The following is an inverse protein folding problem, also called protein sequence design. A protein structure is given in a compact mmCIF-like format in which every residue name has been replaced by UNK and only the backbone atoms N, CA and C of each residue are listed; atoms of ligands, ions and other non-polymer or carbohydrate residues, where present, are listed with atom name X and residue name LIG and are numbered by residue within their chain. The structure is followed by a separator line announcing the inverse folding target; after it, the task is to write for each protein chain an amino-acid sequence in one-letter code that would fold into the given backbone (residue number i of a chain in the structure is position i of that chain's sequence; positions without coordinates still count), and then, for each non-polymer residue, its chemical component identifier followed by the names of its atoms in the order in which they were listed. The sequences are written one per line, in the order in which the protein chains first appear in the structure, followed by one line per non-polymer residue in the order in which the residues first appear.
data_IF_672330256672
#
_entry.id   IF_672330256672
#
_cell.length_a   1.000
_cell.length_b   1.000
_cell.length_c   1.000
_cell.angle_alpha   90.00
_cell.angle_beta   90.00
_cell.angle_gamma   90.00
#
_symmetry.space_group_name_H-M   'P 1'
#
loop_
_entity.id
_entity.type
_entity.pdbx_description
1 polymer ?
#
# COMPACT_ATOMS: atom_id res chain seq x y z
N UNK A 1 -1.29 9.98 6.25
CA UNK A 1 -1.60 8.99 5.15
C UNK A 1 -3.01 8.90 5.31
N UNK A 2 -3.18 8.13 3.80
CA UNK A 2 -4.63 7.56 3.77
C UNK A 2 -4.93 6.29 2.80
N UNK A 3 -6.02 5.52 3.19
CA UNK A 3 -5.88 4.21 2.61
C UNK A 3 -6.90 4.27 1.88
N UNK A 4 -7.20 3.38 1.00
CA UNK A 4 -8.32 3.34 0.32
C UNK A 4 -8.81 1.67 -0.83
N UNK A 5 -9.43 1.30 -1.06
CA UNK A 5 -9.78 0.10 -2.34
C UNK A 5 -9.02 0.94 -3.68
N UNK A 6 -8.42 -0.01 -4.37
CA UNK A 6 -7.97 0.34 -5.78
C UNK A 6 -8.88 0.03 -6.49
N UNK A 7 -8.91 0.85 -7.47
CA UNK A 7 -10.13 0.99 -8.56
C UNK A 7 -9.94 0.01 -9.21
N UNK A 8 -9.04 -0.81 -9.42
CA UNK A 8 -8.45 -2.66 -10.31
C UNK A 8 -7.78 -3.56 -9.46
N UNK A 9 -8.39 -3.75 -8.46
CA UNK A 9 -7.71 -4.62 -7.40
C UNK A 9 -7.41 -5.87 -8.10
N UNK A 10 -5.72 -5.90 -7.23
CA UNK A 10 -5.22 -7.79 -8.50
C UNK A 10 -6.17 -8.51 -7.58
N UNK A 11 -5.95 -8.38 -6.29
CA UNK A 11 -6.89 -9.50 -5.43
C UNK A 11 -8.10 -8.59 -4.36
N UNK A 12 -9.23 -9.36 -3.81
CA UNK A 12 -9.70 -9.26 -2.67
C UNK A 12 -8.84 -8.48 -1.51
N UNK A 13 -9.03 -7.36 -1.09
CA UNK A 13 -8.29 -6.94 -0.13
C UNK A 13 -7.40 -5.83 -0.57
N UNK A 14 -6.90 -5.98 -1.95
CA UNK A 14 -5.78 -5.13 -2.41
C UNK A 14 -6.26 -3.66 -1.78
N UNK A 15 -5.29 -3.16 -0.70
CA UNK A 15 -5.33 -1.82 -0.21
C UNK A 15 -4.33 -1.02 -0.89
N UNK A 16 -4.30 0.76 -1.17
CA UNK A 16 -3.52 1.39 -1.75
C UNK A 16 -3.17 1.94 0.08
N UNK A 17 -1.79 2.30 0.13
CA UNK A 17 -1.72 3.47 1.46
C UNK A 17 -0.86 4.37 1.18
N UNK A 18 -0.92 5.82 0.87
CA UNK A 18 -0.44 6.76 0.26
C UNK A 18 -0.44 7.74 1.55
N UNK A 19 0.98 8.87 1.27
CA UNK A 19 0.56 10.22 1.45
C UNK A 19 -0.30 10.95 1.59
N UNK A 20 -0.65 11.61 2.11
CA UNK A 20 -2.10 13.16 2.00
C UNK A 20 -1.61 13.72 1.34
N UNK A 21 -0.47 14.54 1.92
CA UNK A 21 0.47 15.21 0.70
C UNK A 21 1.00 14.46 -0.55
N UNK A 22 0.87 15.16 -1.69
CA UNK A 22 1.78 14.52 -3.26
C UNK A 22 2.65 14.71 -2.98
N UNK A 23 3.44 13.53 -3.24
CA UNK A 23 4.75 13.28 -3.39
C UNK A 23 5.04 12.26 -4.37
N UNK A 24 5.96 12.47 -5.34
CA UNK A 24 6.05 10.89 -6.52
C UNK A 24 6.89 9.90 -6.05
N UNK A 25 8.22 10.34 -5.18
CA UNK A 25 8.90 9.34 -4.64
C UNK A 25 8.88 9.22 -3.12
N UNK A 26 9.98 8.22 -3.38
CA UNK A 26 10.20 7.86 -1.31
C UNK A 26 11.23 8.76 -0.96
N UNK A 27 12.11 9.07 -1.57
CA UNK A 27 12.86 10.11 -1.29
C UNK A 27 12.08 11.17 -0.42
N UNK A 28 11.27 11.93 -1.54
CA UNK A 28 10.40 13.31 -0.50
C UNK A 28 9.64 13.24 0.35
N UNK A 29 9.31 12.14 1.21
CA UNK A 29 8.79 12.03 2.12
C UNK A 29 9.41 12.06 3.26
N UNK A 30 8.94 12.93 4.51
CA UNK A 30 9.47 13.51 5.95
C UNK A 30 8.93 12.26 6.52
N UNK A 31 9.77 12.53 7.96
CA UNK A 31 9.91 10.99 9.04
C UNK A 31 8.54 10.84 9.59
N UNK A 32 7.53 11.65 9.77
CA UNK A 32 6.60 11.97 10.03
C UNK A 32 5.55 10.98 9.30
N UNK A 33 5.25 11.34 7.95
CA UNK A 33 4.98 10.67 6.48
C UNK A 33 5.51 9.35 6.63
N UNK A 34 6.45 9.21 6.78
CA UNK A 34 7.00 7.52 6.73
C UNK A 34 6.44 6.87 7.67
N UNK A 35 6.65 7.05 9.11
CA UNK A 35 6.01 7.19 10.40
C UNK A 35 4.44 6.53 10.22
N UNK A 36 3.51 7.23 9.23
CA UNK A 36 2.20 7.56 9.29
C UNK A 36 1.92 6.38 8.04
N UNK A 37 2.45 6.01 6.92
CA UNK A 37 2.55 5.47 6.22
C UNK A 37 2.76 3.70 6.72
N UNK A 38 3.55 3.77 7.34
CA UNK A 38 3.91 2.11 7.80
C UNK A 38 2.94 1.82 8.53
N UNK A 39 2.67 2.78 9.79
CA UNK A 39 1.94 2.33 10.68
C UNK A 39 0.37 2.07 9.71
N UNK A 40 0.16 2.70 9.22
CA UNK A 40 -1.19 2.47 8.30
C UNK A 40 -1.30 1.34 7.69
N UNK A 41 -0.21 0.93 6.68
CA UNK A 41 -0.11 -0.10 6.09
C UNK A 41 -0.23 -1.73 7.02
N UNK A 42 0.45 -1.23 8.11
CA UNK A 42 0.55 -2.46 9.59
C UNK A 42 -1.39 -2.54 9.79
N UNK A 43 -1.51 -1.37 10.14
CA UNK A 43 -3.30 -1.31 10.56
C UNK A 43 -4.41 -2.16 9.40
N UNK A 44 -3.87 -1.44 8.10
CA UNK A 44 -4.70 -2.41 6.90
C UNK A 44 -4.10 -3.93 7.25
N UNK A 45 -2.80 -4.60 6.86
CA UNK A 45 -2.56 -5.85 7.20
C UNK A 45 -3.66 -6.78 8.28
N UNK A 46 -3.56 -6.01 9.75
CA UNK A 46 -4.57 -6.55 10.37
C UNK A 46 -5.68 -6.88 10.01
N UNK A 47 -6.30 -5.76 10.03
CA UNK A 47 -7.73 -5.33 9.49
C UNK A 47 -8.18 -6.74 8.53
N UNK A 48 -7.74 -6.20 7.34
CA UNK A 48 -7.78 -6.92 5.84
C UNK A 48 -7.48 -8.74 5.95
N UNK A 49 -6.36 -8.63 7.00
CA UNK A 49 -6.03 -10.08 7.06
C UNK A 49 -7.49 -10.98 7.64
N UNK A 50 -7.84 -9.86 9.22
CA UNK A 50 -8.68 -10.48 9.74
C UNK A 50 -9.80 -10.86 9.03
N UNK A 51 -10.27 -9.84 8.54
CA UNK A 51 -11.30 -10.29 7.06
C UNK A 51 -11.71 -11.33 6.79
N UNK A 52 -10.46 -11.44 5.82
CA UNK A 52 -10.34 -12.27 4.43
C UNK A 52 -9.59 -13.82 4.89
N UNK A 53 -8.96 -13.86 6.29
CA UNK A 53 -8.31 -14.93 7.05
C UNK A 53 -6.88 -15.09 6.11
N UNK A 54 -6.38 -14.08 5.58
CA UNK A 54 -5.36 -13.84 4.89
C UNK A 54 -4.03 -13.83 6.29
N UNK A 55 -3.12 -14.52 6.15
CA UNK A 55 -2.05 -15.03 6.91
C UNK A 55 -0.71 -14.28 6.42
N UNK A 56 -0.21 -14.18 5.12
CA UNK A 56 0.19 -13.70 3.95
C UNK A 56 0.09 -12.24 3.30
N UNK A 57 0.86 -11.23 2.86
CA UNK A 57 0.95 -10.49 2.30
C UNK A 57 1.89 -9.67 1.26
N UNK A 58 1.70 -9.34 0.35
CA UNK A 58 2.99 -8.75 -0.93
C UNK A 58 2.42 -7.28 -0.01
N UNK A 59 3.76 -6.55 0.08
CA UNK A 59 3.89 -4.94 0.15
C UNK A 59 4.66 -4.54 -0.58
N UNK A 60 4.58 -3.96 -1.72
CA UNK A 60 5.20 -3.39 -3.08
C UNK A 60 4.79 -1.80 -2.86
N UNK A 61 6.08 -1.27 -3.01
CA UNK A 61 6.24 -0.02 -3.32
C UNK A 61 6.90 0.37 -4.37
N UNK A 62 6.24 1.24 -5.94
CA UNK A 62 6.97 1.36 -7.04
C UNK A 62 7.65 2.51 -7.37
N UNK A 63 8.76 3.01 -6.85
CA UNK A 63 9.17 4.11 -6.95
C UNK A 63 9.76 5.01 -8.40
N UNK A 64 8.87 5.56 -8.61
CA UNK A 64 9.21 6.08 -10.21
C UNK A 64 8.80 4.87 -11.35
N UNK A 65 8.26 6.19 -12.71
CA UNK A 65 8.33 5.20 -13.94
C UNK A 65 9.20 3.96 -14.11
N UNK A 66 10.34 3.70 -14.08
CA UNK A 66 11.18 2.92 -14.13
C UNK A 66 10.87 1.60 -13.51
N UNK A 67 10.35 2.37 -11.57
CA UNK A 67 9.95 0.69 -11.58
C UNK A 67 8.74 0.32 -11.49
N UNK A 68 7.89 1.14 -13.09
CA UNK A 68 6.35 0.58 -12.99
C UNK A 68 5.41 1.37 -12.34
N UNK A 69 5.89 2.47 -11.87
CA UNK A 69 4.50 3.23 -10.76
C UNK A 69 3.77 4.00 -11.66
N UNK A 70 2.28 3.63 -11.73
CA UNK A 70 1.13 3.98 -13.03
C UNK A 70 0.97 5.56 -12.78
N UNK A 71 1.14 5.97 -11.52
CA UNK A 71 0.81 7.38 -11.39
C UNK A 71 1.96 7.82 -10.88
N UNK A 72 1.95 9.81 -10.71
CA UNK A 72 3.30 10.64 -10.19
C UNK A 72 2.37 10.65 -8.91
N UNK A 73 2.07 9.49 -8.12
CA UNK A 73 2.10 10.16 -6.32
C UNK A 73 2.84 8.63 -5.74
N UNK A 74 3.90 8.86 -4.97
CA UNK A 74 3.87 7.33 -4.02
C UNK A 74 2.90 6.95 -3.82
N UNK A 75 2.52 5.40 -4.04
CA UNK A 75 1.72 4.36 -3.50
C UNK A 75 2.35 3.04 -2.87
N UNK A 76 1.99 2.57 -1.48
CA UNK A 76 2.73 1.58 -1.34
C UNK A 76 1.30 0.10 -1.50
N UNK A 77 1.21 -0.62 -2.34
CA UNK A 77 0.72 -1.41 -1.99
C UNK A 77 0.33 -2.52 -1.07
N UNK A 78 -0.84 -2.83 -0.59
CA UNK A 78 -1.00 -4.02 0.61
C UNK A 78 -1.65 -5.03 0.03
N UNK A 79 -1.31 -6.12 -0.45
CA UNK A 79 -1.89 -7.31 -1.44
C UNK A 79 -2.18 -8.42 -0.07
N UNK A 80 -3.49 -8.94 0.00
CA UNK A 80 -3.01 -10.07 1.11
C UNK A 80 -2.89 -11.34 0.21
N UNK A 81 -2.38 -12.36 1.06
CA UNK A 81 -2.50 -13.56 0.33
C UNK A 81 -3.05 -14.44 0.99
N UNK A 82 -3.41 -15.79 0.21
CA UNK A 82 -4.08 -16.81 -0.08
C UNK A 82 -3.86 -17.75 -0.39
N UNK A 83 -3.86 -19.62 0.26
CA UNK A 83 -3.46 -20.05 -1.14
C UNK A 83 -3.72 -20.36 -2.30
N UNK A 84 -3.35 -20.35 -3.12
CA UNK A 84 -3.60 -20.24 -4.48
C UNK A 84 -4.56 -19.14 -5.37
N UNK A 85 -4.03 -18.49 -5.07
CA UNK A 85 -4.29 -17.00 -5.37
C UNK A 85 -3.47 -16.74 -6.88
#
# INVERSE_FOLDING_TARGET
AVAYGGLRPVLPGHTIVAPTRRVERFAQLQDDELQAIVRLALSVQRQVGSHLNATAFNLALKDGKGAGQPVPHLHLHVVPRTAGD
#
